data_IF_742722458270
#
_entry.id   IF_742722458270
#
_cell.length_a   1.000
_cell.length_b   1.000
_cell.length_c   1.000
_cell.angle_alpha   90.00
_cell.angle_beta   90.00
_cell.angle_gamma   90.00
#
_symmetry.space_group_name_H-M   'P 1'
#
loop_
_entity.id
_entity.type
_entity.pdbx_description
1 polymer ?
#
# COMPACT_ATOMS: atom_id res chain seq x y z
N UNK A 1 2.19 10.86 -4.14
CA UNK A 1 1.84 9.34 -3.74
C UNK A 1 2.38 8.76 -5.33
N UNK A 2 3.33 7.92 -5.36
CA UNK A 2 3.64 6.76 -5.73
C UNK A 2 2.75 5.89 -7.00
N UNK A 3 2.80 5.94 -8.10
CA UNK A 3 1.60 4.81 -9.02
C UNK A 3 2.52 3.70 -8.48
N UNK A 4 1.53 2.51 -8.39
CA UNK A 4 2.12 1.19 -8.02
C UNK A 4 1.22 0.24 -9.31
N UNK A 5 2.47 -0.53 -9.80
CA UNK A 5 1.95 -1.08 -10.84
C UNK A 5 1.72 -2.44 -10.12
N UNK A 6 0.73 -3.42 -9.76
CA UNK A 6 0.65 -4.40 -9.14
C UNK A 6 1.31 -5.91 -10.53
N UNK A 7 1.78 -6.72 -9.80
CA UNK A 7 1.74 -8.06 -10.31
C UNK A 7 1.38 -9.18 -10.02
N UNK A 8 0.98 -9.64 -10.83
CA UNK A 8 0.36 -11.14 -10.19
C UNK A 8 0.22 -11.57 -8.67
N UNK A 9 -0.67 -12.09 -7.81
CA UNK A 9 -0.16 -12.71 -6.70
C UNK A 9 0.82 -13.71 -6.46
N UNK A 10 1.78 -13.55 -5.70
CA UNK A 10 3.05 -14.66 -6.13
C UNK A 10 2.27 -16.14 -5.28
N UNK A 11 3.02 -17.00 -5.62
CA UNK A 11 3.00 -17.97 -5.21
C UNK A 11 3.06 -18.84 -4.36
N UNK A 12 4.00 -18.01 -3.81
CA UNK A 12 4.08 -18.66 -2.18
C UNK A 12 2.89 -18.35 -1.05
N UNK A 13 2.20 -16.82 -1.82
CA UNK A 13 1.15 -16.52 -0.81
C UNK A 13 0.16 -16.90 -1.54
N UNK A 14 -0.31 -17.67 -2.41
CA UNK A 14 -1.32 -18.66 -2.76
C UNK A 14 -1.74 -19.74 -1.87
N UNK A 15 -0.03 -20.22 -2.28
CA UNK A 15 0.48 -21.56 -1.53
C UNK A 15 -0.07 -21.78 0.48
N UNK A 16 0.19 -19.98 0.90
CA UNK A 16 -0.10 -19.74 2.40
C UNK A 16 -1.29 -20.01 2.79
N UNK A 17 -2.25 -19.37 1.95
CA UNK A 17 -3.69 -19.20 1.91
C UNK A 17 -4.52 -20.52 1.66
N UNK A 18 -3.68 -21.60 0.94
CA UNK A 18 -4.40 -23.28 1.16
C UNK A 18 -3.75 -23.73 2.22
N UNK A 19 -2.83 -23.50 2.39
CA UNK A 19 -1.88 -24.48 3.47
C UNK A 19 -2.89 -24.24 5.17
N UNK A 20 -2.64 -22.67 5.05
CA UNK A 20 -3.25 -22.21 6.53
C UNK A 20 -4.27 -21.89 6.69
N UNK A 21 -5.09 -21.76 5.54
CA UNK A 21 -6.97 -21.31 5.79
C UNK A 21 -7.62 -20.37 6.72
N UNK A 22 -6.02 -19.58 6.60
CA UNK A 22 -6.63 -18.26 7.26
C UNK A 22 -8.03 -17.39 7.41
N UNK A 23 -8.42 -17.02 8.67
CA UNK A 23 -9.60 -16.38 8.72
C UNK A 23 -9.60 -15.10 8.65
N UNK A 24 -8.56 -14.55 9.43
CA UNK A 24 -8.48 -12.81 9.78
C UNK A 24 -7.26 -12.34 9.22
N UNK A 25 -6.14 -11.19 9.23
CA UNK A 25 -5.12 -10.35 9.52
C UNK A 25 -4.12 -11.01 10.10
N UNK A 26 -5.16 -11.56 11.80
CA UNK A 26 -4.80 -11.84 12.31
C UNK A 26 -4.18 -13.26 12.70
N UNK A 27 -4.06 -13.89 11.58
CA UNK A 27 -3.76 -15.50 11.20
C UNK A 27 -2.36 -15.42 10.81
N UNK A 28 -2.00 -14.19 10.29
CA UNK A 28 -0.44 -13.45 9.33
C UNK A 28 0.63 -14.04 10.23
N UNK A 29 1.39 -14.74 10.76
CA UNK A 29 2.53 -14.25 10.91
C UNK A 29 3.53 -13.34 10.48
N UNK A 30 4.64 -13.11 11.17
CA UNK A 30 5.48 -12.49 10.86
C UNK A 30 6.27 -12.51 9.47
N UNK A 31 6.35 -14.05 9.17
CA UNK A 31 7.22 -14.67 8.63
C UNK A 31 6.65 -14.30 7.12
N UNK A 32 5.35 -14.49 6.64
CA UNK A 32 4.67 -14.27 5.65
C UNK A 32 4.75 -12.64 5.20
N UNK A 33 4.10 -12.59 6.42
CA UNK A 33 4.13 -10.65 6.21
C UNK A 33 5.68 -9.98 6.03
N UNK A 34 6.82 -10.66 5.96
CA UNK A 34 8.10 -10.01 5.85
C UNK A 34 8.19 -10.20 4.88
N UNK A 35 8.12 -11.80 4.12
CA UNK A 35 7.90 -12.60 2.75
C UNK A 35 6.94 -10.86 1.53
N UNK A 36 5.64 -11.36 2.42
CA UNK A 36 5.31 -10.30 1.43
C UNK A 36 5.57 -8.83 0.99
N UNK A 37 6.03 -8.20 2.36
CA UNK A 37 7.00 -6.79 1.83
C UNK A 37 8.08 -7.32 1.03
N UNK A 38 8.99 -7.82 1.02
CA UNK A 38 10.04 -8.06 0.36
C UNK A 38 9.93 -8.41 -1.41
N UNK A 39 8.80 -9.03 -1.20
CA UNK A 39 8.04 -9.20 -2.97
C UNK A 39 7.53 -7.84 -3.19
N UNK A 40 6.65 -7.16 -3.00
CA UNK A 40 6.18 -6.04 -3.21
C UNK A 40 7.15 -4.78 -3.45
N UNK A 41 7.98 -4.72 -2.50
CA UNK A 41 9.32 -3.97 -2.44
C UNK A 41 9.96 -4.52 -3.53
N UNK A 42 10.44 -5.12 -4.02
CA UNK A 42 11.46 -5.79 -4.93
C UNK A 42 10.66 -5.58 -6.37
N UNK A 43 9.50 -6.03 -6.69
CA UNK A 43 8.94 -5.98 -7.85
C UNK A 43 7.63 -5.23 -7.91
N UNK A 44 7.47 -4.07 -7.35
CA UNK A 44 6.37 -2.99 -7.22
C UNK A 44 6.89 -1.55 -7.00
N UNK A 45 7.22 -1.40 -5.69
CA UNK A 45 7.67 -0.59 -5.26
C UNK A 45 9.35 -0.24 -5.20
N UNK A 46 9.80 -0.23 -6.23
CA UNK A 46 11.62 0.04 -6.38
C UNK A 46 11.68 1.09 -7.47
N UNK A 47 12.60 1.91 -7.64
CA UNK A 47 12.84 2.87 -8.23
C UNK A 47 14.12 3.03 -8.24
N UNK A 48 14.98 2.73 -9.28
CA UNK A 48 16.12 2.82 -9.35
C UNK A 48 17.31 2.08 -8.25
N UNK A 49 16.75 1.14 -7.87
CA UNK A 49 17.43 0.19 -6.22
C UNK A 49 16.71 0.93 -5.11
N UNK A 50 15.79 1.49 -5.04
CA UNK A 50 15.55 2.18 -3.72
C UNK A 50 14.11 2.04 -3.61
N UNK A 51 13.48 1.97 -2.66
CA UNK A 51 11.86 1.57 -1.99
C UNK A 51 11.40 2.91 -1.70
N UNK A 52 9.97 2.81 -1.98
CA UNK A 52 9.32 4.22 -1.35
C UNK A 52 7.88 3.44 -1.40
N UNK A 53 7.37 4.36 0.03
CA UNK A 53 6.61 4.32 0.65
C UNK A 53 5.25 5.03 -0.68
N UNK A 54 3.98 4.07 -0.98
CA UNK A 54 3.11 4.29 -2.14
C UNK A 54 2.43 6.01 -1.85
N UNK A 55 2.39 6.21 -0.47
CA UNK A 55 1.55 7.75 0.16
C UNK A 55 2.40 8.66 0.01
N UNK A 56 3.70 8.43 1.16
CA UNK A 56 4.32 10.01 1.39
C UNK A 56 5.83 9.43 0.28
N UNK A 57 6.13 8.88 -0.86
CA UNK A 57 7.06 8.84 -1.35
C UNK A 57 8.84 8.41 -0.68
N UNK A 58 8.25 8.56 0.68
CA UNK A 58 9.70 8.95 1.73
C UNK A 58 10.61 6.87 1.24
N UNK A 59 11.40 7.30 1.21
CA UNK A 59 12.34 6.04 1.55
C UNK A 59 12.30 4.95 2.59
N UNK A 60 11.73 3.51 2.34
CA UNK A 60 11.39 2.59 3.27
C UNK A 60 12.23 1.83 3.04
N UNK A 61 12.67 0.80 3.95
CA UNK A 61 13.06 -0.86 3.75
C UNK A 61 12.02 -1.74 4.86
N UNK A 62 12.50 -3.11 4.17
CA UNK A 62 11.65 -4.04 4.71
C UNK A 62 11.49 -4.41 6.44
N UNK A 63 12.12 -3.86 6.98
CA UNK A 63 12.02 -3.64 8.45
C UNK A 63 11.37 -2.30 9.09
N UNK A 64 11.52 -1.05 8.24
CA UNK A 64 10.86 0.00 8.40
C UNK A 64 10.05 0.38 7.96
N UNK A 65 9.06 -1.12 7.19
CA UNK A 65 7.82 -0.76 6.92
C UNK A 65 6.73 -1.86 7.54
N UNK A 66 5.36 -1.42 6.73
CA UNK A 66 4.00 -2.50 7.10
C UNK A 66 3.10 -2.69 6.01
N UNK A 67 2.47 -3.86 6.12
CA UNK A 67 1.75 -4.11 4.79
C UNK A 67 0.04 -3.62 5.19
N UNK A 68 -0.34 -1.98 3.94
CA UNK A 68 -1.05 -1.56 4.01
C UNK A 68 -2.34 -2.23 3.42
N UNK A 69 -3.42 -2.11 4.01
CA UNK A 69 -5.00 -2.67 2.94
C UNK A 69 -5.17 -1.32 2.48
N UNK A 70 -5.41 -0.79 0.90
CA UNK A 70 -5.99 0.23 0.16
C UNK A 70 -6.88 0.37 1.12
N UNK A 71 -8.55 -0.66 0.76
CA UNK A 71 -9.43 -0.88 1.16
C UNK A 71 -9.36 -1.42 2.27
N UNK A 72 -9.97 -0.42 4.17
CA UNK A 72 -9.60 -0.95 5.13
C UNK A 72 -10.23 -2.38 5.08
N UNK A 73 -9.47 -3.44 6.44
CA UNK A 73 -10.18 -4.52 6.67
C UNK A 73 -10.85 -4.34 7.22
N UNK A 74 -11.63 -3.41 8.47
CA UNK A 74 -12.66 -3.02 9.06
C UNK A 74 -14.11 -2.55 8.46
N UNK A 75 -13.53 -2.21 6.87
CA UNK A 75 -14.92 -1.63 6.18
C UNK A 75 -14.86 -2.99 5.11
N UNK A 76 -14.23 -3.61 4.81
CA UNK A 76 -13.90 -4.62 3.92
C UNK A 76 -13.31 -5.82 4.15
N UNK A 77 -13.82 -6.38 5.13
CA UNK A 77 -12.99 -7.89 5.65
C UNK A 77 -12.75 -9.26 4.84
N UNK A 78 -13.32 -8.85 3.75
CA UNK A 78 -13.00 -9.95 2.86
C UNK A 78 -12.06 -10.60 1.99
N UNK A 79 -11.77 -8.86 1.71
CA UNK A 79 -10.43 -8.53 1.26
C UNK A 79 -8.95 -8.58 1.97
N UNK A 80 -9.47 -9.08 3.43
CA UNK A 80 -7.81 -9.34 4.36
C UNK A 80 -6.58 -9.74 3.75
N UNK A 81 -7.53 -10.71 2.52
CA UNK A 81 -6.32 -11.78 2.41
C UNK A 81 -5.69 -11.44 0.39
N UNK A 82 -6.71 -10.42 0.08
CA UNK A 82 -6.84 -9.92 -1.31
C UNK A 82 -5.22 -9.41 -1.90
N UNK A 83 -4.07 -10.28 -2.69
CA UNK A 83 -2.97 -9.38 -3.15
C UNK A 83 -2.95 -8.24 -3.39
N UNK A 84 -4.33 -7.42 -4.56
CA UNK A 84 -4.35 -6.71 -5.25
C UNK A 84 -4.64 -5.45 -4.43
N UNK A 85 -5.13 -5.64 -2.70
CA UNK A 85 -5.16 -4.70 -1.89
C UNK A 85 -4.30 -4.18 -0.66
N UNK A 86 -2.83 -5.31 -1.27
CA UNK A 86 -2.11 -4.84 -0.28
C UNK A 86 -0.66 -3.29 -1.21
N UNK A 87 -0.45 -2.83 -0.05
CA UNK A 87 1.00 -2.10 -0.47
C UNK A 87 1.80 -2.43 0.98
N UNK A 88 2.99 -1.53 0.75
CA UNK A 88 3.92 -1.80 1.30
C UNK A 88 4.42 -0.14 2.08
N UNK A 89 4.00 0.13 2.74
CA UNK A 89 4.25 1.59 3.45
C UNK A 89 4.81 1.90 4.60
N UNK A 90 4.78 3.04 4.82
CA UNK A 90 5.98 3.73 5.79
C UNK A 90 5.73 3.19 7.54
N UNK A 91 6.88 2.56 7.76
CA UNK A 91 6.64 2.71 9.65
C UNK A 91 7.18 3.11 10.49
N UNK A 92 7.05 4.56 10.66
CA UNK A 92 7.77 5.78 11.77
C UNK A 92 6.36 6.33 12.26
N UNK A 93 6.98 7.44 13.69
CA UNK A 93 6.18 8.33 14.51
C UNK A 93 5.10 8.66 13.30
N UNK A 94 3.45 8.36 13.37
CA UNK A 94 2.61 8.87 12.78
C UNK A 94 2.11 8.59 11.09
N UNK A 95 2.90 7.20 11.18
CA UNK A 95 2.86 6.65 9.64
C UNK A 95 1.40 6.79 8.61
N UNK A 96 2.00 6.96 7.86
CA UNK A 96 0.60 7.37 6.35
C UNK A 96 -0.37 6.14 6.69
N UNK A 97 0.14 4.87 6.71
CA UNK A 97 -1.58 3.61 7.24
C UNK A 97 -2.41 3.97 8.49
N UNK A 98 -1.39 5.14 9.68
CA UNK A 98 -2.37 5.27 10.91
C UNK A 98 -2.89 6.71 10.65
N UNK A 99 -2.58 7.92 9.50
CA UNK A 99 -3.53 8.69 9.20
C UNK A 99 -4.53 8.32 8.35
N UNK A 100 -4.01 7.54 6.97
CA UNK A 100 -5.48 7.17 6.78
C UNK A 100 -5.73 6.34 7.53
N UNK A 101 -5.86 5.26 8.56
CA UNK A 101 -6.76 4.97 9.25
C UNK A 101 -7.66 3.85 8.34
N UNK A 102 -9.13 3.87 8.98
CA UNK A 102 -9.98 3.57 7.84
C UNK A 102 -10.98 4.42 6.95
N UNK A 103 -10.09 5.55 6.70
CA UNK A 103 -10.70 6.64 5.60
C UNK A 103 -10.55 5.69 4.10
N UNK A 104 -11.29 5.83 3.66
CA UNK A 104 -11.51 5.27 2.47
C UNK A 104 -13.05 5.18 1.56
N UNK A 105 -12.96 6.18 0.66
CA UNK A 105 -14.70 6.33 0.09
C UNK A 105 -14.27 6.26 -2.01
N UNK A 106 -15.10 6.42 -2.63
CA UNK A 106 -15.15 5.99 -3.91
C UNK A 106 -14.07 7.31 -4.63
N UNK A 107 -13.59 8.20 -3.90
CA UNK A 107 -12.98 9.72 -4.30
C UNK A 107 -11.72 9.37 -4.18
N UNK A 108 -11.44 8.16 -3.03
CA UNK A 108 -9.78 7.94 -2.57
C UNK A 108 -9.16 7.70 -3.79
N UNK A 109 -8.15 8.13 -4.09
CA UNK A 109 -7.17 8.30 -5.38
C UNK A 109 -5.93 6.39 -4.66
N UNK A 110 -6.95 5.71 -5.23
CA UNK A 110 -5.59 4.36 -5.21
C UNK A 110 -4.52 4.08 -6.15
N UNK A 111 -3.67 4.42 -5.72
CA UNK A 111 -2.29 4.36 -6.40
C UNK A 111 -2.00 2.92 -7.26
N UNK A 112 -2.80 1.85 -6.99
CA UNK A 112 -3.01 0.67 -7.75
C UNK A 112 -3.76 0.54 -9.08
N UNK A 113 -4.77 1.38 -9.20
CA UNK A 113 -5.46 1.70 -10.06
C UNK A 113 -5.80 2.87 -10.93
N UNK A 114 -5.27 3.93 -9.95
CA UNK A 114 -4.70 5.39 -10.91
C UNK A 114 -3.77 5.82 -11.00
N UNK A 115 -3.13 6.65 -11.73
CA UNK A 115 -1.67 8.00 -11.21
C UNK A 115 -2.25 8.52 -10.46
N UNK A 116 -1.89 9.10 -9.67
CA UNK A 116 -2.03 9.90 -8.60
C UNK A 116 -1.35 11.12 -9.27
N UNK A 117 -0.62 11.30 -10.07
CA UNK A 117 -0.01 12.14 -10.58
C UNK A 117 -0.71 13.14 -11.34
N UNK A 118 -2.30 12.55 -11.82
CA UNK A 118 -3.67 12.68 -12.53
C UNK A 118 -4.31 14.02 -11.63
N UNK A 119 -3.82 13.83 -10.34
CA UNK A 119 -4.50 13.84 -9.30
C UNK A 119 -4.45 15.38 -8.75
N UNK A 120 -3.15 14.85 -8.36
CA UNK A 120 -2.40 16.65 -7.76
C UNK A 120 -1.18 16.83 -7.99
N UNK A 121 -0.32 17.74 -7.60
CA UNK A 121 0.52 18.47 -7.69
C UNK A 121 1.40 18.48 -6.53
N UNK A 122 2.80 18.65 -6.37
CA UNK A 122 3.57 19.06 -5.05
C UNK A 122 4.08 20.72 -5.36
N UNK A 123 3.55 21.64 -4.41
CA UNK A 123 4.20 22.94 -4.44
C UNK A 123 5.84 22.59 -3.94
N UNK A 124 6.93 23.34 -4.88
CA UNK A 124 8.13 23.18 -4.71
C UNK A 124 8.67 23.58 -3.54
N UNK A 125 8.01 25.06 -3.61
CA UNK A 125 8.46 25.73 -2.31
C UNK A 125 7.98 25.09 -0.22
N UNK A 126 6.66 24.48 -1.13
CA UNK A 126 5.95 24.30 0.31
C UNK A 126 5.87 22.82 0.57
N UNK A 127 6.12 21.50 -0.50
CA UNK A 127 5.80 20.31 -0.44
C UNK A 127 4.13 20.10 0.17
N UNK A 128 3.62 21.02 -0.04
CA UNK A 128 2.36 20.79 0.07
C UNK A 128 1.79 19.99 -1.31
N UNK A 129 0.74 19.17 -1.12
CA UNK A 129 -0.06 18.63 -1.70
C UNK A 129 -1.39 19.43 -2.54
N UNK A 130 -1.36 19.67 -3.77
CA UNK A 130 -2.30 20.34 -4.32
C UNK A 130 -3.13 19.64 -4.98
N UNK A 131 -4.67 19.82 -5.10
CA UNK A 131 -5.09 19.08 -5.84
C UNK A 131 -5.36 19.98 -6.86
N UNK A 132 -5.46 19.00 -8.59
CA UNK A 132 -5.58 19.77 -10.00
C UNK A 132 -6.86 19.82 -10.47
N UNK A 133 -7.53 19.81 -9.65
CA UNK A 133 -9.46 19.75 -9.50
C UNK A 133 -9.74 20.20 -8.42
N UNK A 134 -11.02 21.46 -8.15
CA UNK A 134 -11.21 21.89 -7.55
C UNK A 134 -12.58 20.96 -6.88
N UNK A 135 -13.43 20.44 -7.77
CA UNK A 135 -14.41 19.34 -7.06
C UNK A 135 -13.79 18.19 -7.82
N UNK A 136 -14.15 17.17 -6.93
CA UNK A 136 -13.68 15.46 -7.06
C UNK A 136 -13.83 14.80 -8.59
N UNK A 137 -13.36 13.69 -8.70
CA UNK A 137 -14.02 13.00 -9.88
C UNK A 137 -15.37 12.78 -10.28
#
# INVERSE_FOLDING_TARGET
MLKVDKNDEPKFFAEFKKKSNPKSWKDFDFEIKDKLKEYMLENEQKIDGIYFCPYCERQISVEKSQIEHIKPKDKFPKLFHNYSNFLTGCLENQTCGSIKGNKWDDNFVNPVEYNPRDYFEYSISTGEIIPKYENGI
#
